data_IF_376285551433
#
_entry.id   IF_376285551433
#
_cell.length_a   1.000
_cell.length_b   1.000
_cell.length_c   1.000
_cell.angle_alpha   90.00
_cell.angle_beta   90.00
_cell.angle_gamma   90.00
#
_symmetry.space_group_name_H-M   'P 1'
#
loop_
_entity.id
_entity.type
_entity.pdbx_description
1 polymer ?
#
# COMPACT_ATOMS: atom_id res chain seq x y z
N UNK A 1 -16.65 -28.48 10.02
CA UNK A 1 -16.98 -28.20 8.82
C UNK A 1 -16.11 -27.13 8.46
N UNK A 2 -16.09 -27.76 6.87
CA UNK A 2 -14.66 -26.85 6.05
C UNK A 2 -15.74 -25.75 5.91
N UNK A 3 -15.27 -24.39 6.34
CA UNK A 3 -15.78 -22.61 5.96
C UNK A 3 -15.28 -22.86 4.36
N UNK A 4 -16.65 -21.94 4.12
CA UNK A 4 -16.59 -21.59 2.11
C UNK A 4 -15.45 -20.60 2.39
N UNK A 5 -14.50 -20.92 1.31
CA UNK A 5 -13.11 -20.23 1.11
C UNK A 5 -13.79 -18.91 0.14
N UNK A 6 -13.38 -17.39 0.39
CA UNK A 6 -13.77 -16.66 -0.31
C UNK A 6 -12.04 -16.05 -0.79
N UNK A 7 -11.79 -15.74 -1.91
CA UNK A 7 -11.18 -14.66 -2.19
C UNK A 7 -11.26 -13.07 -2.60
N UNK A 8 -10.74 -12.32 -2.17
CA UNK A 8 -11.39 -10.64 -2.26
C UNK A 8 -10.14 -9.72 -3.13
N UNK A 9 -10.35 -9.60 -4.36
CA UNK A 9 -9.15 -8.30 -4.62
C UNK A 9 -9.82 -7.03 -4.12
N UNK A 10 -8.94 -6.43 -3.59
CA UNK A 10 -9.06 -5.25 -2.93
C UNK A 10 -8.67 -3.75 -4.16
N UNK A 11 -9.65 -2.68 -4.53
CA UNK A 11 -9.68 -1.65 -5.26
C UNK A 11 -10.04 -0.45 -4.67
N UNK A 12 -9.60 0.60 -5.26
CA UNK A 12 -10.21 1.84 -4.45
C UNK A 12 -11.75 1.93 -4.89
N UNK A 13 -12.57 1.56 -5.31
CA UNK A 13 -13.96 2.08 -5.49
C UNK A 13 -14.91 0.20 -5.53
N UNK A 14 -14.36 -0.55 -5.86
CA UNK A 14 -14.96 -2.18 -6.04
C UNK A 14 -14.38 -2.48 -5.94
N UNK A 15 -14.11 -4.06 -5.30
CA UNK A 15 -13.84 -5.16 -4.77
C UNK A 15 -14.16 -6.44 -5.42
N UNK A 16 -13.50 -6.79 -6.15
CA UNK A 16 -13.58 -8.19 -6.79
C UNK A 16 -13.93 -9.34 -5.80
N UNK A 17 -14.67 -10.56 -5.87
CA UNK A 17 -14.89 -11.65 -5.04
C UNK A 17 -15.31 -12.79 -5.66
N UNK A 18 -14.42 -13.78 -5.16
CA UNK A 18 -14.43 -15.21 -5.95
C UNK A 18 -14.59 -16.45 -4.73
N UNK A 19 -15.84 -17.16 -4.89
CA UNK A 19 -15.88 -18.05 -4.37
C UNK A 19 -16.49 -19.04 -5.36
N UNK A 20 -17.19 -20.35 -4.83
CA UNK A 20 -17.38 -21.78 -4.55
C UNK A 20 -19.07 -21.83 -3.90
N UNK A 21 -20.34 -21.68 -4.53
CA UNK A 21 -21.56 -21.45 -3.62
C UNK A 21 -21.44 -23.08 -2.99
N UNK A 22 -21.57 -22.49 -1.74
CA UNK A 22 -21.83 -24.60 -0.86
C UNK A 22 -23.35 -25.14 -1.33
N UNK A 23 -23.17 -26.39 -2.09
CA UNK A 23 -24.49 -26.83 -2.12
C UNK A 23 -24.77 -27.04 -3.96
N UNK A 24 -24.71 -25.97 -4.48
CA UNK A 24 -24.71 -25.52 -5.77
C UNK A 24 -23.51 -25.67 -6.84
N UNK A 25 -22.73 -25.53 -5.98
CA UNK A 25 -20.78 -25.72 -6.71
C UNK A 25 -20.97 -24.81 -7.56
N UNK A 26 -21.52 -23.34 -7.84
CA UNK A 26 -21.74 -22.24 -8.74
C UNK A 26 -20.66 -21.34 -7.93
N UNK A 27 -19.63 -21.09 -9.68
CA UNK A 27 -18.91 -20.53 -9.38
C UNK A 27 -18.85 -18.69 -9.40
N UNK A 28 -18.80 -18.30 -8.58
CA UNK A 28 -19.33 -16.67 -7.89
C UNK A 28 -17.87 -15.64 -8.05
N UNK A 29 -18.01 -14.96 -9.05
CA UNK A 29 -16.85 -14.01 -9.45
C UNK A 29 -17.14 -12.81 -9.97
N UNK A 30 -17.47 -11.96 -9.13
CA UNK A 30 -18.31 -10.54 -9.05
C UNK A 30 -17.85 -9.06 -8.68
N UNK A 31 -17.91 -8.21 -9.11
CA UNK A 31 -17.02 -6.68 -8.27
C UNK A 31 -18.60 -6.44 -7.26
N UNK A 32 -18.31 -5.97 -6.88
CA UNK A 32 -19.32 -5.68 -5.22
C UNK A 32 -17.88 -3.97 -5.21
N UNK A 33 -19.46 -2.90 -4.79
CA UNK A 33 -18.92 -2.12 -4.59
C UNK A 33 -18.33 -1.41 -2.99
N UNK A 34 -17.48 -0.80 -3.06
CA UNK A 34 -16.69 -0.61 -1.61
C UNK A 34 -18.25 -0.37 -0.55
N UNK A 35 -18.62 0.55 -0.65
CA UNK A 35 -20.11 0.65 0.03
C UNK A 35 -20.55 -0.12 0.67
N UNK A 36 -20.80 -1.34 -0.31
CA UNK A 36 -21.69 -2.36 -0.16
C UNK A 36 -21.20 -3.81 0.49
N UNK A 37 -19.55 -3.69 0.71
CA UNK A 37 -18.71 -4.75 0.90
C UNK A 37 -19.01 -5.31 2.16
N UNK A 38 -19.19 -5.02 3.21
CA UNK A 38 -19.18 -5.16 4.37
C UNK A 38 -20.69 -6.15 4.92
N UNK A 39 -21.92 -5.22 3.81
CA UNK A 39 -23.13 -6.03 4.35
C UNK A 39 -23.61 -6.97 3.20
N UNK A 40 -22.42 -7.12 2.12
CA UNK A 40 -22.36 -8.88 1.49
C UNK A 40 -21.93 -9.47 2.32
N UNK A 41 -21.12 -9.34 3.55
CA UNK A 41 -20.74 -10.42 4.54
C UNK A 41 -21.51 -10.65 5.74
N UNK A 42 -21.99 -9.73 6.12
CA UNK A 42 -22.62 -9.15 7.17
C UNK A 42 -23.65 -10.84 7.65
N UNK A 43 -24.55 -11.49 6.49
CA UNK A 43 -25.28 -11.99 7.01
C UNK A 43 -25.01 -13.46 6.14
N UNK A 44 -23.52 -13.59 6.34
CA UNK A 44 -23.34 -14.87 5.26
C UNK A 44 -22.46 -16.03 6.51
N UNK A 45 -23.01 -17.15 7.16
CA UNK A 45 -22.04 -18.10 8.10
C UNK A 45 -20.61 -18.15 7.60
N UNK A 46 -20.39 -18.21 8.68
CA UNK A 46 -18.77 -18.13 8.99
C UNK A 46 -17.59 -18.47 7.85
N UNK A 47 -17.11 -17.65 7.06
CA UNK A 47 -16.31 -17.82 5.68
C UNK A 47 -14.56 -17.67 6.67
N UNK A 48 -14.02 -18.49 5.18
CA UNK A 48 -12.38 -18.41 5.34
C UNK A 48 -12.16 -17.12 4.31
N UNK A 49 -11.88 -16.33 4.51
CA UNK A 49 -11.61 -14.98 3.56
C UNK A 49 -10.09 -14.27 3.65
N UNK A 50 -9.63 -15.09 2.50
CA UNK A 50 -8.42 -14.33 1.95
C UNK A 50 -8.19 -13.60 1.09
N UNK A 51 -6.88 -12.34 1.36
CA UNK A 51 -7.00 -11.13 1.35
C UNK A 51 -5.71 -10.59 0.50
N UNK A 52 -4.96 -10.23 -0.81
CA UNK A 52 -3.55 -9.98 -0.67
C UNK A 52 -2.87 -8.80 0.36
N UNK A 53 -1.96 -8.85 1.48
CA UNK A 53 -1.40 -8.13 2.07
C UNK A 53 -1.26 -6.76 1.28
N UNK A 54 -2.38 -6.08 0.44
CA UNK A 54 -1.91 -4.51 0.31
C UNK A 54 -2.31 -3.81 1.01
N UNK A 55 -2.46 -2.26 0.63
CA UNK A 55 -3.14 -0.91 1.04
C UNK A 55 -4.56 -1.02 1.20
N UNK A 56 -4.94 -0.73 2.31
CA UNK A 56 -6.31 -1.02 3.07
C UNK A 56 -6.50 -2.32 3.35
N UNK A 57 -5.62 -3.35 3.35
CA UNK A 57 -6.21 -4.77 3.76
C UNK A 57 -6.52 -5.21 4.92
N UNK A 58 -5.74 -4.61 5.42
CA UNK A 58 -5.53 -4.67 7.17
C UNK A 58 -7.09 -4.36 7.78
N UNK A 59 -7.37 -2.92 7.36
CA UNK A 59 -8.58 -2.70 7.74
C UNK A 59 -10.00 -3.54 7.53
N UNK A 60 -9.81 -4.09 6.04
CA UNK A 60 -10.62 -4.59 6.06
C UNK A 60 -11.00 -6.35 6.47
N UNK A 61 -9.41 -6.63 6.64
CA UNK A 61 -9.36 -8.01 7.52
C UNK A 61 -10.25 -7.82 8.98
N UNK A 62 -9.63 -6.47 9.55
CA UNK A 62 -10.17 -6.60 10.75
C UNK A 62 -11.84 -6.21 11.25
N UNK A 63 -12.25 -5.67 9.80
CA UNK A 63 -13.84 -5.21 9.83
C UNK A 63 -14.32 -6.53 9.47
N UNK A 64 -13.91 -7.87 8.45
CA UNK A 64 -14.84 -8.71 8.20
C UNK A 64 -14.32 -9.68 9.58
N UNK A 65 -13.23 -9.55 10.99
CA UNK A 65 -12.99 -10.54 11.67
C UNK A 65 -14.16 -10.32 12.87
N UNK A 66 -14.51 -8.95 13.05
CA UNK A 66 -15.47 -8.12 13.63
C UNK A 66 -17.05 -8.80 13.26
N UNK A 67 -16.99 -9.47 12.10
CA UNK A 67 -18.49 -9.87 11.58
C UNK A 67 -18.56 -11.59 11.54
N UNK A 68 -17.07 -11.90 12.26
CA UNK A 68 -17.31 -13.45 12.45
C UNK A 68 -16.57 -13.86 12.13
N UNK A 69 -16.12 -13.73 10.23
CA UNK A 69 -14.98 -14.36 9.45
C UNK A 69 -13.58 -14.33 9.91
N UNK A 70 -12.86 -15.50 8.96
CA UNK A 70 -11.60 -16.04 9.75
C UNK A 70 -10.83 -15.39 8.23
N UNK A 71 -10.09 -14.54 8.78
CA UNK A 71 -9.45 -13.79 7.59
C UNK A 71 -7.78 -13.82 7.43
N UNK A 72 -6.99 -14.09 6.07
CA UNK A 72 -5.98 -14.36 6.01
C UNK A 72 -5.24 -13.25 5.10
N UNK A 73 -4.10 -12.54 5.58
CA UNK A 73 -3.66 -12.12 4.69
C UNK A 73 -2.56 -12.37 4.23
N UNK A 74 -2.22 -12.66 2.77
CA UNK A 74 -1.46 -13.26 2.00
C UNK A 74 -0.26 -12.26 1.52
N UNK A 75 1.07 -13.03 1.68
CA UNK A 75 1.93 -12.13 0.64
C UNK A 75 2.13 -12.01 -0.77
N UNK A 76 2.04 -10.60 -1.57
CA UNK A 76 1.64 -10.68 -2.68
C UNK A 76 2.39 -11.47 -3.62
N UNK A 77 3.49 -11.89 -3.31
CA UNK A 77 4.32 -12.89 -3.94
C UNK A 77 3.43 -14.16 -3.89
N UNK A 78 3.24 -14.62 -2.88
CA UNK A 78 2.47 -16.08 -2.71
C UNK A 78 1.55 -15.98 -3.80
N UNK A 79 0.24 -15.18 -3.86
CA UNK A 79 -0.73 -14.71 -4.24
C UNK A 79 -0.28 -14.77 -6.03
N UNK A 80 0.73 -13.91 -6.33
CA UNK A 80 1.19 -13.96 -7.37
C UNK A 80 1.64 -15.35 -8.20
N UNK A 81 1.87 -16.10 -7.59
CA UNK A 81 2.12 -17.83 -7.98
C UNK A 81 0.94 -18.55 -8.56
N UNK A 82 -0.07 -17.92 -7.96
CA UNK A 82 -1.62 -18.42 -8.61
C UNK A 82 -1.83 -17.90 -9.70
N UNK A 83 -1.81 -17.13 -10.25
CA UNK A 83 -1.84 -15.88 -11.05
C UNK A 83 -1.12 -16.10 -12.80
N UNK A 84 -2.44 -16.99 -13.03
CA UNK A 84 -1.66 -17.67 -14.36
C UNK A 84 -1.40 -17.05 -15.46
N UNK A 85 -2.28 -16.42 -15.82
CA UNK A 85 -2.52 -15.35 -17.11
C UNK A 85 -3.17 -14.32 -16.74
N UNK A 86 -3.42 -13.73 -18.15
CA UNK A 86 -3.69 -12.10 -18.13
C UNK A 86 -4.67 -11.12 -16.67
N UNK A 87 -3.71 -10.67 -16.64
CA UNK A 87 -3.76 -9.34 -15.30
C UNK A 87 -5.44 -8.97 -15.06
N UNK A 88 -6.35 -9.26 -14.87
CA UNK A 88 -7.72 -8.58 -14.41
C UNK A 88 -8.18 -8.83 -12.79
N UNK A 89 -8.95 -8.35 -12.64
CA UNK A 89 -9.80 -8.60 -11.39
C UNK A 89 -10.48 -9.73 -11.14
N UNK A 90 -11.09 -10.15 -11.80
CA UNK A 90 -11.54 -11.25 -11.90
C UNK A 90 -10.67 -12.63 -11.85
N UNK A 91 -9.29 -12.16 -12.13
CA UNK A 91 -8.37 -13.67 -12.55
C UNK A 91 -7.74 -13.49 -11.03
N UNK A 92 -7.38 -11.83 -10.31
CA UNK A 92 -6.78 -11.49 -9.02
C UNK A 92 -7.30 -12.38 -7.98
N UNK A 93 -8.62 -11.85 -7.93
CA UNK A 93 -9.51 -12.67 -6.78
C UNK A 93 -9.50 -14.23 -6.65
N UNK A 94 -9.94 -14.95 -8.28
CA UNK A 94 -9.37 -15.99 -8.12
C UNK A 94 -7.98 -16.59 -7.66
N UNK A 95 -7.01 -15.70 -7.84
CA UNK A 95 -6.23 -16.53 -7.40
C UNK A 95 -5.57 -16.44 -6.00
N UNK A 96 -6.31 -15.37 -5.27
CA UNK A 96 -6.55 -15.24 -4.12
C UNK A 96 -7.29 -15.94 -3.06
N UNK A 97 -8.23 -16.69 -3.95
CA UNK A 97 -9.03 -17.88 -3.53
C UNK A 97 -8.19 -19.11 -3.41
N UNK A 98 -7.65 -19.05 -4.73
CA UNK A 98 -7.10 -20.69 -4.94
C UNK A 98 -5.69 -20.73 -4.25
N UNK A 99 -5.30 -20.15 -3.58
CA UNK A 99 -4.35 -19.15 -2.31
C UNK A 99 -4.50 -19.44 -0.69
N UNK A 100 -5.46 -18.74 -0.49
CA UNK A 100 -6.14 -19.03 0.89
C UNK A 100 -6.41 -20.33 1.73
N UNK A 101 -7.16 -21.56 0.34
CA UNK A 101 -6.95 -22.65 0.91
C UNK A 101 -5.36 -23.71 0.49
N UNK A 102 -4.07 -22.87 0.17
CA UNK A 102 -3.24 -23.75 0.48
C UNK A 102 -2.32 -23.32 1.55
N UNK A 103 -1.36 -23.85 2.39
CA UNK A 103 -0.33 -23.79 3.08
C UNK A 103 0.26 -22.50 3.07
N UNK A 104 0.08 -21.43 4.22
CA UNK A 104 1.27 -19.89 3.91
C UNK A 104 1.45 -19.47 5.19
N UNK A 105 2.49 -18.90 5.56
CA UNK A 105 2.65 -18.42 6.16
C UNK A 105 1.95 -16.79 6.24
N UNK A 106 1.11 -16.66 7.12
CA UNK A 106 -0.22 -15.55 6.48
C UNK A 106 0.33 -14.28 7.21
N UNK A 107 0.11 -13.06 6.70
CA UNK A 107 0.77 -11.62 7.29
C UNK A 107 0.02 -10.86 8.46
N UNK A 108 0.37 -10.84 9.62
CA UNK A 108 -0.29 -10.52 10.65
C UNK A 108 -0.71 -9.67 10.84
N UNK A 109 -1.90 -9.49 10.97
CA UNK A 109 -2.73 -8.30 11.03
C UNK A 109 -2.66 -7.12 12.15
N UNK A 110 -2.55 -6.20 11.18
CA UNK A 110 -1.93 -5.24 12.04
C UNK A 110 -3.32 -4.30 13.14
N UNK A 111 -2.92 -3.81 14.13
CA UNK A 111 -4.15 -2.77 15.06
C UNK A 111 -4.07 -1.52 14.35
N UNK A 112 -4.87 -0.84 14.75
CA UNK A 112 -4.79 0.51 13.76
C UNK A 112 -4.00 1.47 14.99
N UNK A 113 -3.68 1.34 16.13
CA UNK A 113 -2.16 1.62 16.89
C UNK A 113 -0.46 1.35 15.82
N UNK A 114 -0.53 0.30 15.75
CA UNK A 114 0.67 -0.66 14.99
C UNK A 114 0.65 0.19 13.35
N UNK A 115 -0.29 0.51 13.01
CA UNK A 115 -0.69 1.06 11.45
C UNK A 115 -0.14 2.74 11.27
N UNK A 116 -1.10 3.52 12.79
CA UNK A 116 -0.36 4.63 12.91
C UNK A 116 0.59 4.91 13.50
N UNK A 117 1.29 3.93 14.33
CA UNK A 117 3.18 4.33 14.17
C UNK A 117 3.83 3.79 13.09
N UNK A 118 3.15 3.25 12.20
CA UNK A 118 4.04 3.03 10.57
C UNK A 118 3.84 4.18 9.86
N UNK A 119 2.52 4.44 9.69
CA UNK A 119 2.11 6.00 8.81
C UNK A 119 3.50 7.41 9.36
N UNK A 120 3.56 7.51 10.85
CA UNK A 120 4.26 8.31 11.37
C UNK A 120 5.56 7.85 10.61
N UNK A 121 6.31 6.77 11.24
CA UNK A 121 7.56 6.29 10.07
C UNK A 121 7.93 6.73 8.82
N UNK A 122 6.73 6.54 8.44
CA UNK A 122 6.85 6.84 6.57
C UNK A 122 6.58 7.95 6.60
N UNK A 123 5.71 8.58 6.92
CA UNK A 123 5.66 10.24 7.03
C UNK A 123 7.44 10.93 7.42
N UNK A 124 7.77 10.73 8.50
CA UNK A 124 9.59 11.17 9.07
C UNK A 124 9.84 10.34 7.74
N UNK A 125 10.28 9.13 7.25
CA UNK A 125 11.35 8.95 6.51
C UNK A 125 11.19 9.65 5.01
N UNK A 126 9.75 10.09 4.17
CA UNK A 126 9.23 11.10 3.47
C UNK A 126 9.75 12.28 3.84
N UNK A 127 9.49 12.88 4.63
CA UNK A 127 10.14 14.40 5.26
C UNK A 127 11.66 14.36 4.93
N UNK A 128 12.38 13.14 5.54
CA UNK A 128 13.81 13.12 5.38
C UNK A 128 14.50 12.94 4.02
N UNK A 129 13.70 12.15 3.13
CA UNK A 129 14.28 11.70 2.01
C UNK A 129 13.93 13.46 0.87
N UNK A 130 13.20 14.16 1.56
CA UNK A 130 12.22 15.24 0.60
C UNK A 130 13.67 16.52 0.71
N UNK A 131 13.56 16.53 2.11
CA UNK A 131 14.99 17.70 2.92
C UNK A 131 16.52 17.06 2.17
N UNK A 132 16.69 15.85 1.96
CA UNK A 132 17.97 15.41 1.00
C UNK A 132 17.73 16.04 -0.46
N UNK A 133 16.86 15.52 -1.01
CA UNK A 133 16.80 15.89 -2.48
C UNK A 133 16.74 17.40 -2.59
N UNK A 134 15.93 18.26 -1.79
CA UNK A 134 16.30 19.92 -1.63
C UNK A 134 17.41 20.00 -1.48
N UNK A 135 18.12 19.64 -0.85
CA UNK A 135 19.69 19.98 -0.02
C UNK A 135 20.30 19.82 -1.31
N UNK A 136 19.85 18.49 -1.96
CA UNK A 136 21.34 18.33 -3.43
C UNK A 136 20.92 19.13 -4.59
N UNK A 137 19.33 19.43 -4.81
CA UNK A 137 19.18 19.98 -5.67
C UNK A 137 19.83 22.00 -5.77
N UNK A 138 19.40 21.98 -4.47
CA UNK A 138 20.29 23.34 -4.33
C UNK A 138 21.66 23.67 -4.35
N UNK A 139 22.41 22.39 -4.18
CA UNK A 139 23.70 22.38 -4.50
C UNK A 139 23.94 22.56 -5.92
N UNK A 140 23.23 21.33 -6.53
CA UNK A 140 23.15 21.80 -8.02
C UNK A 140 23.02 22.94 -8.62
N UNK A 141 22.04 23.70 -8.43
CA UNK A 141 21.84 24.92 -8.67
C UNK A 141 22.83 25.54 -8.43
N UNK A 142 23.93 26.13 -7.32
CA UNK A 142 24.57 26.60 -7.06
C UNK A 142 26.07 26.44 -7.86
N UNK A 143 25.90 25.26 -8.51
CA UNK A 143 27.10 24.86 -8.74
C UNK A 143 27.17 25.42 -10.31
N UNK A 144 25.96 25.15 -11.00
CA UNK A 144 25.53 26.18 -12.26
C UNK A 144 26.28 27.66 -12.01
N UNK A 145 26.23 28.39 -10.96
CA UNK A 145 26.72 29.56 -10.97
C UNK A 145 28.16 29.69 -10.00
N UNK A 146 28.42 28.47 -10.01
CA UNK A 146 30.34 28.32 -9.34
C UNK A 146 30.36 28.23 -8.24
N UNK A 147 29.28 27.98 -7.67
CA UNK A 147 29.25 27.72 -6.13
C UNK A 147 29.34 26.44 -5.70
N UNK A 148 30.75 25.81 -5.56
CA UNK A 148 31.25 24.54 -4.45
C UNK A 148 30.60 24.74 -3.38
N UNK A 149 29.12 23.56 -3.15
CA UNK A 149 28.67 23.29 -1.34
C UNK A 149 29.56 22.04 -0.92
N UNK A 150 29.98 22.29 0.07
CA UNK A 150 30.72 21.04 1.06
C UNK A 150 29.42 20.41 1.44
N UNK A 151 29.90 18.87 1.69
CA UNK A 151 29.00 17.83 1.89
C UNK A 151 28.20 18.09 3.12
N UNK A 152 26.91 17.82 3.15
CA UNK A 152 26.50 17.64 5.04
C UNK A 152 25.47 19.23 5.06
N UNK A 153 24.51 18.83 5.89
CA UNK A 153 23.19 19.62 5.93
C UNK A 153 24.07 21.22 6.74
N UNK A 154 24.73 20.82 7.92
CA UNK A 154 24.78 22.02 8.54
C UNK A 154 26.06 22.66 7.70
N UNK A 155 26.61 22.30 7.27
CA UNK A 155 28.17 22.97 6.15
C UNK A 155 27.40 23.62 5.08
N UNK A 156 25.94 23.22 4.58
CA UNK A 156 25.41 23.88 3.86
C UNK A 156 23.99 25.04 4.35
N UNK A 157 23.72 24.92 5.13
CA UNK A 157 22.87 25.99 6.26
C UNK A 157 24.18 27.47 6.45
N UNK A 158 25.20 27.00 6.57
CA UNK A 158 25.88 28.01 7.17
C UNK A 158 26.83 28.80 5.73
N UNK A 159 26.92 27.82 4.52
CA UNK A 159 27.55 28.38 3.67
C UNK A 159 26.73 29.36 2.53
N UNK A 160 25.20 28.94 2.85
CA UNK A 160 24.39 29.46 2.00
C UNK A 160 24.24 30.79 1.69
N UNK A 161 24.49 32.02 2.92
CA UNK A 161 23.85 33.36 2.90
C UNK A 161 25.77 33.85 2.50
N UNK A 162 26.93 33.58 2.82
CA UNK A 162 28.06 34.12 1.80
C UNK A 162 27.73 33.91 0.57
N UNK A 163 27.27 32.90 -0.20
CA UNK A 163 26.96 32.29 -1.44
C UNK A 163 25.80 32.90 -2.23
N UNK A 164 24.86 33.69 -1.09
CA UNK A 164 24.20 34.23 -1.55
C UNK A 164 24.32 35.62 -2.21
N UNK A 165 25.09 36.34 -1.79
CA UNK A 165 25.93 37.55 -1.18
C UNK A 165 26.44 37.62 -2.87
N UNK A 166 27.40 36.74 -2.84
CA UNK A 166 28.74 36.87 -3.82
C UNK A 166 27.55 36.92 -5.20
N UNK A 167 26.49 36.16 -5.40
CA UNK A 167 25.77 35.58 -6.50
C UNK A 167 24.73 36.62 -6.82
N UNK A 168 24.29 37.91 -5.86
CA UNK A 168 23.32 38.60 -5.78
C UNK A 168 23.31 39.27 -6.85
N UNK A 169 24.31 39.97 -8.10
CA UNK A 169 24.42 40.17 -9.18
C UNK A 169 24.46 39.61 -10.29
N UNK A 170 24.66 38.28 -10.25
CA UNK A 170 24.81 37.02 -10.98
C UNK A 170 23.57 36.56 -11.46
N UNK A 171 22.73 36.51 -10.62
CA UNK A 171 21.69 35.83 -10.00
C UNK A 171 20.10 36.10 -11.06
N UNK A 172 19.07 35.66 -11.66
CA UNK A 172 18.11 36.26 -12.05
C UNK A 172 17.09 36.68 -10.53
N UNK A 173 16.42 37.82 -10.99
CA UNK A 173 15.33 38.42 -9.94
C UNK A 173 14.00 37.23 -9.37
N UNK A 174 14.19 36.38 -10.07
CA UNK A 174 13.15 34.58 -9.85
C UNK A 174 13.42 33.80 -9.06
N UNK A 175 14.96 34.23 -8.55
CA UNK A 175 15.60 33.09 -7.50
C UNK A 175 16.11 33.37 -6.64
N UNK A 176 15.60 35.27 -5.99
CA UNK A 176 16.76 35.38 -5.03
C UNK A 176 14.99 35.96 -4.63
#
# INVERSE_FOLDING_TARGET
>A
MNSMAVGVDIAKNVFQVHYVAQGSGEIVNKPIKRAKFLEHFANRARCLIGMEACGGAHHWARELTRLGHEVRLMPAEFVKAFNIRNKNDAADARAIWLAVQQPCKPVAMKTEMQQAMLALHRMREQLVKFRTMQSNGLRGLLTEYGEVMSRGRAKLDKAIPAALDRLAERLPAALI
#
